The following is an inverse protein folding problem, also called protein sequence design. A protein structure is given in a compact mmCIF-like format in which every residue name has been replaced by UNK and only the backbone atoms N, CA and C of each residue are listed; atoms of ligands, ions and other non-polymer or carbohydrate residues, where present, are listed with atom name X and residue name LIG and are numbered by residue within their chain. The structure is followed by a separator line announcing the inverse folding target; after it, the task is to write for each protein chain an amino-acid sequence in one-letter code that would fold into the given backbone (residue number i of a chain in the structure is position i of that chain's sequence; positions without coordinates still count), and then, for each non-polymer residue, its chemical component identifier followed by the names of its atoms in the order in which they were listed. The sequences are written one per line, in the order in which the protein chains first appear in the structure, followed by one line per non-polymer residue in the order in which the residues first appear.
data_IF_365277111098
#
_entry.id   IF_365277111098
#
_cell.length_a   1.000
_cell.length_b   1.000
_cell.length_c   1.000
_cell.angle_alpha   90.00
_cell.angle_beta   90.00
_cell.angle_gamma   90.00
#
_symmetry.space_group_name_H-M   'P 1'
#
loop_
_entity.id
_entity.type
_entity.pdbx_description
1 polymer ?
#
# COMPACT_ATOMS: atom_id res chain seq x y z
N UNK A 1 8.33 -3.51 18.36
CA UNK A 1 7.11 -3.87 17.79
C UNK A 1 6.66 -2.53 17.36
N UNK A 2 6.02 -2.45 16.28
CA UNK A 2 5.26 -1.23 15.74
C UNK A 2 3.91 -1.15 16.35
N UNK A 3 3.15 0.08 16.57
CA UNK A 3 1.93 0.17 16.76
C UNK A 3 1.43 0.78 15.36
N UNK A 4 2.25 1.00 14.75
CA UNK A 4 1.67 1.98 13.24
C UNK A 4 1.03 0.74 12.39
N UNK A 5 0.00 1.88 11.76
CA UNK A 5 -1.45 1.00 11.05
C UNK A 5 -0.30 0.87 9.65
N UNK A 6 -0.49 -0.14 8.88
CA UNK A 6 -0.74 -1.07 7.58
C UNK A 6 -2.27 -0.90 6.63
N UNK A 7 -1.94 -0.22 6.31
CA UNK A 7 -3.25 0.00 5.15
C UNK A 7 -2.80 -1.09 3.94
N UNK A 8 -4.25 -1.96 3.31
CA UNK A 8 -4.29 -2.24 2.58
C UNK A 8 -5.05 -2.06 1.38
N UNK A 9 -4.58 -1.56 -0.12
CA UNK A 9 -6.05 -1.61 -0.88
C UNK A 9 -5.79 -2.02 -2.62
N UNK A 10 -6.66 -3.29 -2.52
CA UNK A 10 -6.52 -3.90 -3.52
C UNK A 10 -8.00 -4.36 -3.02
N UNK A 11 -8.95 -4.34 -4.64
CA UNK A 11 -10.12 -4.71 -5.12
C UNK A 11 -10.52 -6.37 -5.21
N UNK A 12 -9.11 -7.26 -4.66
CA UNK A 12 -9.54 -8.64 -4.60
C UNK A 12 -9.51 -9.14 -3.50
N UNK A 13 -10.72 -9.49 -3.33
CA UNK A 13 -10.72 -10.33 -1.38
C UNK A 13 -9.65 -11.44 -1.04
N UNK A 14 -9.36 -11.54 -2.40
CA UNK A 14 -8.11 -13.27 -2.33
C UNK A 14 -6.80 -12.42 -1.56
N UNK A 15 -6.79 -11.40 -2.60
CA UNK A 15 -5.19 -10.60 -2.01
C UNK A 15 -5.11 -10.23 -0.89
N UNK A 16 -6.53 -9.12 -0.44
CA UNK A 16 -6.66 -8.53 0.82
C UNK A 16 -6.44 -9.89 2.13
N UNK A 17 -6.64 -10.98 1.78
CA UNK A 17 -6.68 -12.36 2.75
C UNK A 17 -5.06 -12.68 2.85
N UNK A 18 -5.08 -12.41 1.92
CA UNK A 18 -3.35 -12.93 2.30
C UNK A 18 -2.47 -12.45 3.41
N UNK A 19 -2.73 -11.11 2.21
CA UNK A 19 -1.91 -9.96 2.76
C UNK A 19 -2.08 -9.82 4.78
N UNK A 20 -3.33 -10.12 4.72
CA UNK A 20 -4.27 -9.73 5.79
C UNK A 20 -3.39 -11.06 6.90
N UNK A 21 -3.33 -12.16 6.86
CA UNK A 21 -2.94 -13.18 7.46
C UNK A 21 -1.57 -12.91 7.73
N UNK A 22 -0.66 -13.04 6.75
CA UNK A 22 0.71 -12.70 7.01
C UNK A 22 0.93 -11.64 8.39
N UNK A 23 0.02 -10.52 7.73
CA UNK A 23 0.28 -9.23 9.12
C UNK A 23 -0.46 -9.68 10.37
N UNK A 24 -1.01 -10.52 10.37
CA UNK A 24 -1.56 -10.84 11.58
C UNK A 24 -0.61 -11.98 12.18
N UNK A 25 -0.09 -12.73 11.41
CA UNK A 25 1.30 -13.21 12.21
C UNK A 25 2.16 -12.78 12.58
N UNK A 26 2.90 -11.56 11.92
CA UNK A 26 3.14 -10.64 12.05
C UNK A 26 3.09 -9.48 13.55
N UNK A 27 2.14 -9.81 13.96
CA UNK A 27 1.34 -9.28 15.00
C UNK A 27 1.33 -7.47 14.44
N UNK A 28 0.98 -7.29 13.60
CA UNK A 28 1.00 -5.85 12.68
C UNK A 28 -0.16 -5.44 12.54
N UNK A 29 -0.48 -4.55 13.38
CA UNK A 29 -1.91 -3.86 12.72
C UNK A 29 -2.48 -3.20 11.62
N UNK A 30 -3.42 -3.50 11.02
CA UNK A 30 -3.52 -3.75 9.83
C UNK A 30 -5.14 -2.66 9.25
N UNK A 31 -5.60 -2.49 8.03
CA UNK A 31 -7.10 -2.44 7.46
C UNK A 31 -6.71 -2.45 6.04
N UNK A 32 -8.12 -3.29 5.95
CA UNK A 32 -8.28 -3.05 4.22
C UNK A 32 -8.96 -2.13 3.56
N UNK A 33 -8.71 -1.95 2.17
CA UNK A 33 -9.96 -0.86 1.56
C UNK A 33 -10.13 -1.70 0.11
N UNK A 34 -11.13 -1.67 -0.37
CA UNK A 34 -11.20 -2.81 -1.68
C UNK A 34 -11.52 -1.93 -2.64
N UNK A 35 -11.30 -0.40 -2.35
CA UNK A 35 -11.48 0.53 -3.73
C UNK A 35 -10.49 2.32 -3.12
N UNK A 36 -9.87 2.48 -3.89
CA UNK A 36 -9.17 4.27 -3.79
C UNK A 36 -9.80 4.97 -3.23
N UNK A 37 -11.41 4.88 -3.49
CA UNK A 37 -12.27 5.82 -2.27
C UNK A 37 -12.47 6.16 -1.20
N UNK A 38 -12.70 4.65 -0.80
CA UNK A 38 -12.97 4.27 0.36
C UNK A 38 -11.79 4.41 0.97
N UNK A 39 -10.13 4.03 1.02
CA UNK A 39 -9.02 4.84 1.51
C UNK A 39 -8.88 6.30 1.30
N UNK A 40 -9.18 7.25 0.92
CA UNK A 40 -9.37 8.34 0.34
C UNK A 40 -10.18 9.29 1.53
N UNK A 41 -11.29 8.32 1.65
CA UNK A 41 -12.18 8.72 2.76
C UNK A 41 -12.06 8.40 4.08
N UNK A 42 -11.55 7.73 4.27
CA UNK A 42 -11.16 7.46 5.42
C UNK A 42 -9.79 7.43 6.03
N UNK A 43 -8.85 8.20 5.27
CA UNK A 43 -7.69 8.67 5.66
C UNK A 43 -7.26 9.39 6.73
N UNK A 44 -8.06 10.54 6.74
CA UNK A 44 -7.95 10.93 8.00
C UNK A 44 -8.52 10.42 9.74
N UNK A 45 -9.32 9.45 9.38
CA UNK A 45 -9.07 8.60 10.77
C UNK A 45 -8.28 7.57 11.11
N UNK A 46 -7.65 6.97 9.87
CA UNK A 46 -6.98 5.80 9.70
C UNK A 46 -5.63 6.19 9.96
N UNK A 47 -4.76 6.92 9.31
CA UNK A 47 -3.61 7.66 9.52
C UNK A 47 -2.62 6.79 9.48
N UNK A 48 -2.41 5.21 8.40
CA UNK A 48 -2.04 4.43 8.29
C UNK A 48 -0.45 5.24 8.15
N UNK A 49 1.13 4.40 8.51
CA UNK A 49 2.14 4.50 8.44
C UNK A 49 2.71 4.27 6.95
N UNK A 50 2.23 3.21 6.39
CA UNK A 50 1.84 2.75 5.25
C UNK A 50 1.45 2.36 4.78
N UNK A 51 0.97 2.49 3.31
CA UNK A 51 0.08 2.06 2.45
C UNK A 51 0.50 0.87 1.50
N UNK A 52 -0.04 -0.34 1.27
CA UNK A 52 0.04 -0.82 -0.11
C UNK A 52 -0.65 -0.59 -0.85
N UNK A 53 -0.70 -0.26 -2.30
CA UNK A 53 -1.29 0.65 -3.11
C UNK A 53 -1.41 -0.06 -4.36
N UNK A 54 -2.51 -0.84 -4.74
CA UNK A 54 -2.58 -1.78 -6.13
C UNK A 54 -2.80 -0.66 -6.84
N UNK A 55 -1.47 -0.63 -8.16
CA UNK A 55 -1.93 -0.11 -9.52
C UNK A 55 -2.79 -0.14 -10.49
N UNK A 56 -3.55 -1.57 -10.08
CA UNK A 56 -4.79 -1.72 -11.32
C UNK A 56 -6.09 -1.91 -10.45
N UNK A 57 -6.83 -1.08 -10.24
CA UNK A 57 -7.99 -1.18 -9.79
C UNK A 57 -9.35 -0.45 -10.75
N UNK A 58 -11.01 -1.18 -10.99
CA UNK A 58 -11.73 -0.55 -11.21
C UNK A 58 -12.21 1.20 -10.73
N UNK A 59 -12.15 1.91 -11.39
CA UNK A 59 -12.70 3.31 -11.24
C UNK A 59 -11.29 3.86 -11.04
N UNK A 60 -10.71 4.43 -10.00
CA UNK A 60 -9.77 5.22 -9.68
C UNK A 60 -8.78 4.11 -9.42
N UNK A 61 -7.20 4.32 -10.04
CA UNK A 61 -6.22 3.13 -10.06
C UNK A 61 -5.79 3.87 -9.50
N UNK A 62 -4.88 2.86 -8.90
CA UNK A 62 -3.49 3.20 -7.53
C UNK A 62 -2.94 4.96 -8.07
N UNK A 63 -2.56 4.55 -9.23
CA UNK A 63 -1.41 5.93 -9.75
C UNK A 63 -2.08 7.64 -9.18
N UNK A 64 -3.49 7.58 -9.74
CA UNK A 64 -4.44 8.36 -9.36
C UNK A 64 -4.42 8.51 -7.81
N UNK A 65 -4.83 7.52 -7.34
CA UNK A 65 -4.83 7.21 -5.47
C UNK A 65 -3.50 7.93 -4.65
N UNK A 66 -2.29 7.55 -5.60
CA UNK A 66 -1.14 8.25 -5.08
C UNK A 66 -1.10 9.88 -5.12
N UNK A 67 -1.47 10.13 -6.79
CA UNK A 67 -1.25 11.53 -6.77
C UNK A 67 -2.10 12.40 -5.46
N UNK A 68 -3.41 12.19 -5.49
CA UNK A 68 -4.72 12.22 -4.45
C UNK A 68 -3.89 12.46 -2.58
N UNK A 69 -3.43 11.32 -2.52
CA UNK A 69 -2.64 11.09 -0.99
C UNK A 69 -1.83 12.27 -0.64
N UNK A 70 -0.92 12.50 -1.90
CA UNK A 70 0.28 13.18 -1.75
C UNK A 70 0.13 14.58 -1.46
N UNK A 71 -1.38 15.19 -2.66
CA UNK A 71 -2.22 16.39 -3.21
C UNK A 71 -2.44 16.89 -1.79
N UNK A 72 -3.03 15.77 -1.11
CA UNK A 72 -3.51 16.23 0.20
C UNK A 72 -3.19 15.84 1.56
N UNK A 73 -1.09 15.90 1.24
CA UNK A 73 -0.40 16.00 2.25
C UNK A 73 -0.28 15.17 3.63
N UNK A 74 -0.65 13.81 2.87
CA UNK A 74 -0.23 12.40 3.55
C UNK A 74 1.22 12.56 3.60
N UNK A 75 1.72 12.25 4.52
CA UNK A 75 3.17 12.15 4.42
C UNK A 75 3.63 10.69 4.81
N UNK A 76 2.74 9.92 4.98
CA UNK A 76 3.07 7.92 5.33
C UNK A 76 3.68 7.68 4.33
N UNK A 77 4.72 5.97 4.24
CA UNK A 77 4.80 5.44 3.09
C UNK A 77 3.82 4.72 2.60
N UNK A 78 4.52 4.68 0.76
CA UNK A 78 2.91 4.08 -0.07
C UNK A 78 4.10 3.41 -0.79
N UNK A 79 3.66 2.53 -0.69
CA UNK A 79 4.33 1.23 -1.65
C UNK A 79 3.27 0.46 -2.24
N UNK A 80 3.40 0.54 -3.84
CA UNK A 80 2.78 0.13 -5.24
C UNK A 80 3.13 -0.95 -5.34
N UNK A 81 2.12 -1.71 -5.31
CA UNK A 81 1.99 -2.98 -5.42
C UNK A 81 1.12 -4.03 -6.64
N UNK A 82 1.79 -4.58 -7.56
CA UNK A 82 0.91 -4.92 -8.86
C UNK A 82 2.14 -6.51 -9.72
N UNK A 83 1.16 -6.83 -10.20
CA UNK A 83 1.18 -7.57 -11.03
C UNK A 83 2.55 -7.33 -11.85
N UNK A 84 2.35 -6.20 -12.57
CA UNK A 84 3.33 -6.04 -13.53
C UNK A 84 4.78 -5.65 -13.83
N UNK A 85 5.61 -5.76 -13.82
CA UNK A 85 6.90 -5.62 -14.07
C UNK A 85 7.15 -4.59 -14.99
N UNK A 86 6.60 -2.98 -14.42
CA UNK A 86 6.78 -1.89 -15.87
C UNK A 86 7.10 -0.88 -15.43
N UNK A 87 8.74 -0.38 -16.22
CA UNK A 87 9.53 -0.15 -15.74
C UNK A 87 9.42 1.69 -15.13
N UNK A 88 8.34 2.11 -17.10
CA UNK A 88 7.78 3.11 -16.97
C UNK A 88 6.83 3.78 -16.01
N UNK A 89 6.12 2.78 -15.53
CA UNK A 89 5.04 3.26 -14.50
C UNK A 89 5.98 2.95 -13.04
N UNK A 90 6.79 2.06 -12.99
CA UNK A 90 7.74 2.74 -11.50
C UNK A 90 8.19 4.03 -11.30
N UNK A 91 8.74 4.28 -12.75
CA UNK A 91 9.39 5.80 -12.52
C UNK A 91 8.37 7.08 -12.58
N UNK A 92 7.16 6.70 -13.28
CA UNK A 92 5.46 7.38 -12.70
C UNK A 92 5.35 7.48 -11.06
N UNK A 93 5.72 6.29 -10.35
CA UNK A 93 5.01 6.22 -9.26
C UNK A 93 6.09 6.89 -8.60
N UNK A 94 7.04 6.64 -9.04
CA UNK A 94 8.60 7.41 -8.20
C UNK A 94 8.07 8.97 -8.10
N UNK A 95 8.06 9.43 -9.31
CA UNK A 95 7.87 10.73 -9.70
C UNK A 95 6.62 11.07 -8.81
N UNK A 96 5.60 10.70 -8.87
CA UNK A 96 4.42 10.89 -8.24
C UNK A 96 4.54 10.97 -6.41
N UNK A 97 5.47 9.95 -6.01
CA UNK A 97 5.89 10.16 -4.62
C UNK A 97 5.65 8.81 -4.21
N UNK A 98 5.59 7.59 -4.50
CA UNK A 98 5.95 6.48 -3.71
C UNK A 98 6.82 6.26 -4.02
N UNK A 99 7.05 5.44 -2.46
CA UNK A 99 8.19 5.09 -1.33
C UNK A 99 8.88 3.90 -2.33
N UNK A 100 8.32 2.51 -2.51
CA UNK A 100 8.26 1.70 -3.48
C UNK A 100 7.65 0.98 -4.13
N UNK A 101 7.80 -0.03 -4.88
CA UNK A 101 7.45 -0.80 -6.19
C UNK A 101 7.17 -1.94 -5.91
N UNK A 102 6.57 -3.34 -5.97
CA UNK A 102 6.76 -4.44 -5.37
C UNK A 102 5.80 -4.86 -6.37
N UNK A 103 6.54 -6.27 -6.73
CA UNK A 103 5.53 -7.34 -7.64
C UNK A 103 4.91 -8.29 -6.56
N UNK A 104 3.21 -8.04 -7.03
CA UNK A 104 2.54 -9.23 -6.12
C UNK A 104 3.18 -10.21 -5.64
N UNK A 105 3.73 -11.10 -6.60
CA UNK A 105 4.41 -12.28 -6.51
C UNK A 105 5.61 -12.60 -5.03
N UNK A 106 6.15 -11.33 -5.25
CA UNK A 106 7.21 -11.35 -4.15
C UNK A 106 6.69 -11.17 -3.12
N UNK A 107 6.12 -10.00 -3.02
CA UNK A 107 5.40 -9.44 -1.61
C UNK A 107 4.75 -10.75 -0.47
N UNK A 108 4.44 -11.35 -1.20
CA UNK A 108 3.83 -12.56 -0.71
C UNK A 108 4.94 -13.06 0.22
N UNK A 109 6.25 -13.28 0.04
CA UNK A 109 7.40 -13.91 0.63
C UNK A 109 8.31 -13.04 1.68
N UNK A 110 7.89 -12.11 0.88
CA UNK A 110 8.98 -10.66 1.88
C UNK A 110 8.00 -9.73 2.64
N UNK A 111 7.11 -10.30 2.94
CA UNK A 111 6.23 -8.81 3.48
C UNK A 111 7.03 -8.13 4.72
N UNK A 112 7.42 -9.50 5.55
CA UNK A 112 8.20 -8.67 6.83
C UNK A 112 9.33 -7.66 6.40
N UNK A 113 10.10 -8.36 5.06
CA UNK A 113 11.45 -7.40 4.77
C UNK A 113 10.58 -6.22 4.23
N UNK A 114 9.85 -5.56 3.96
CA UNK A 114 9.28 -4.46 3.03
C UNK A 114 8.72 -3.66 4.14
N UNK A 115 8.24 -4.24 5.34
CA UNK A 115 7.70 -3.55 6.81
C UNK A 115 8.50 -2.90 7.36
N UNK A 116 9.79 -4.19 7.40
CA UNK A 116 11.07 -3.40 7.98
C UNK A 116 11.48 -2.41 7.45
N UNK A 117 11.57 -2.34 5.83
CA UNK A 117 12.46 -1.26 5.41
C UNK A 117 11.61 0.13 5.45
N UNK A 118 9.99 -0.10 5.28
CA UNK A 118 9.10 0.93 5.21
C UNK A 118 8.41 1.72 6.99
N UNK A 119 8.71 0.97 7.79
CA UNK A 119 8.02 0.90 9.02
C UNK A 119 9.18 1.09 10.24
N UNK A 120 10.48 0.89 9.55
CA UNK A 120 11.37 0.71 11.53
C UNK A 120 12.17 2.48 10.83
N UNK A 121 11.80 2.89 10.12
CA UNK A 121 12.13 5.19 9.93
C UNK A 121 11.59 5.23 10.99
N UNK A 122 10.98 5.19 12.25
CA UNK A 122 10.22 5.85 13.16
C UNK A 122 11.02 5.93 14.14
#
# INVERSE_FOLDING_TARGET
MSSALVAIVDDDPRIQELLEAELTDLDQPHCSYSSADSLLRDINNSQPALIFLDVLMPGMGGMECLKHLRQQGFGGAVVMFSALNDAELQEQAKAAGANGWVLKAALFDNVEAVLNRYLAQT
#
